data_IF_260198125017
#
_entry.id   IF_260198125017
#
_cell.length_a   1.000
_cell.length_b   1.000
_cell.length_c   1.000
_cell.angle_alpha   90.00
_cell.angle_beta   90.00
_cell.angle_gamma   90.00
#
_symmetry.space_group_name_H-M   'P 1'
#
loop_
_entity.id
_entity.type
_entity.pdbx_description
1 polymer ?
#
# COMPACT_ATOMS: atom_id res chain seq x y z
N UNK A 1 -15.43 8.02 -0.28
CA UNK A 1 -14.94 7.84 0.75
C UNK A 1 -14.05 6.36 0.45
N UNK A 2 -12.28 6.95 0.42
CA UNK A 2 -11.71 5.36 0.25
C UNK A 2 -11.85 4.93 1.46
N UNK A 3 -12.07 2.79 1.23
CA UNK A 3 -11.78 2.18 2.06
C UNK A 3 -10.57 2.18 2.27
N UNK A 4 -10.09 2.24 3.87
CA UNK A 4 -8.83 2.04 4.55
C UNK A 4 -8.87 0.29 5.11
N UNK A 5 -7.78 -0.88 5.23
CA UNK A 5 -7.59 -1.92 5.83
C UNK A 5 -6.94 -1.78 7.07
N UNK A 6 -7.04 -1.53 7.75
CA UNK A 6 -6.49 -1.30 9.34
C UNK A 6 -6.10 -2.29 9.89
N UNK A 7 -7.53 -3.20 9.94
CA UNK A 7 -7.84 -4.74 11.16
C UNK A 7 -8.56 -5.10 9.92
N UNK A 8 -8.74 -6.74 10.43
CA UNK A 8 -9.57 -7.44 9.73
C UNK A 8 -11.27 -7.41 10.28
N UNK A 9 -11.15 -6.98 11.38
CA UNK A 9 -12.24 -6.76 11.98
C UNK A 9 -13.01 -5.19 11.55
N UNK A 10 -12.39 -4.36 10.06
CA UNK A 10 -13.39 -3.34 9.92
C UNK A 10 -14.27 -3.91 8.67
N UNK A 11 -13.88 -5.49 8.08
CA UNK A 11 -14.44 -5.87 7.44
C UNK A 11 -15.38 -7.36 7.47
N UNK A 12 -16.59 -7.33 6.53
CA UNK A 12 -17.70 -8.61 6.20
C UNK A 12 -16.88 -9.64 6.30
N UNK A 13 -17.67 -10.94 6.93
CA UNK A 13 -16.92 -12.40 5.87
C UNK A 13 -17.11 -12.12 4.18
N UNK A 14 -17.99 -11.21 3.74
CA UNK A 14 -18.58 -11.51 2.41
C UNK A 14 -17.20 -10.48 1.26
N UNK A 15 -16.32 -9.69 2.47
CA UNK A 15 -15.37 -8.31 1.67
C UNK A 15 -13.91 -9.61 1.98
N UNK A 16 -14.03 -10.02 2.71
CA UNK A 16 -13.11 -11.68 2.67
C UNK A 16 -12.75 -12.41 1.99
N UNK A 17 -13.69 -12.77 1.30
CA UNK A 17 -14.39 -13.72 0.21
C UNK A 17 -13.95 -13.20 -0.86
N UNK A 18 -14.78 -11.98 -1.15
CA UNK A 18 -14.30 -11.16 -1.98
C UNK A 18 -12.42 -10.67 -2.12
N UNK A 19 -12.01 -10.52 -1.33
CA UNK A 19 -10.74 -10.09 -1.18
C UNK A 19 -9.44 -11.15 -1.43
N UNK A 20 -10.27 -12.63 -1.23
CA UNK A 20 -9.31 -14.07 -1.28
C UNK A 20 -9.45 -14.62 -2.87
N UNK A 21 -10.97 -14.18 -3.27
CA UNK A 21 -10.92 -14.34 -4.80
C UNK A 21 -9.72 -13.62 -5.35
N UNK A 22 -10.06 -12.29 -5.31
CA UNK A 22 -9.56 -11.23 -6.20
C UNK A 22 -8.01 -11.17 -6.58
N UNK A 23 -7.14 -12.17 -5.19
CA UNK A 23 -5.99 -12.57 -5.08
C UNK A 23 -5.99 -13.99 -5.80
N UNK A 24 -6.25 -14.64 -5.88
CA UNK A 24 -6.72 -15.97 -6.71
C UNK A 24 -6.45 -15.86 -8.30
N UNK A 25 -7.50 -14.75 -8.47
CA UNK A 25 -7.32 -14.33 -9.83
C UNK A 25 -6.45 -13.27 -10.30
N UNK A 26 -5.73 -12.68 -9.95
CA UNK A 26 -4.77 -11.80 -10.03
C UNK A 26 -3.44 -13.19 -10.46
N UNK A 27 -3.58 -14.00 -9.15
CA UNK A 27 -2.43 -15.24 -9.52
C UNK A 27 -2.38 -15.57 -10.43
N UNK A 28 -3.81 -16.36 -11.07
CA UNK A 28 -3.65 -16.71 -12.08
C UNK A 28 -3.20 -15.97 -13.47
N UNK A 29 -2.96 -15.18 -13.00
CA UNK A 29 -2.93 -14.70 -14.18
C UNK A 29 -3.96 -13.49 -15.08
N UNK A 30 -5.16 -13.98 -14.75
CA UNK A 30 -5.90 -12.93 -15.25
C UNK A 30 -5.82 -11.10 -15.17
N UNK A 31 -6.21 -10.85 -16.27
CA UNK A 31 -5.75 -9.37 -15.96
C UNK A 31 -4.66 -9.04 -15.92
N UNK A 32 -3.24 -9.95 -16.15
CA UNK A 32 -1.87 -9.41 -16.02
C UNK A 32 -1.46 -8.32 -16.67
N UNK A 33 -1.93 -8.35 -17.89
CA UNK A 33 -1.51 -6.67 -18.63
C UNK A 33 -2.27 -5.65 -18.15
N UNK A 34 -3.42 -5.62 -17.59
CA UNK A 34 -4.39 -4.40 -17.32
C UNK A 34 -3.73 -3.49 -16.66
N UNK A 35 -2.50 -3.39 -15.91
CA UNK A 35 -1.70 -2.44 -15.22
C UNK A 35 -2.73 -1.41 -14.65
N UNK A 36 -3.52 -1.77 -13.73
CA UNK A 36 -4.85 -1.29 -13.13
C UNK A 36 -3.96 0.21 -12.17
N UNK A 37 -2.87 0.30 -11.81
CA UNK A 37 -1.91 1.23 -10.96
C UNK A 37 -1.29 2.23 -11.86
N UNK A 38 -1.35 2.30 -13.17
CA UNK A 38 -0.47 2.83 -14.20
C UNK A 38 -0.37 4.27 -13.72
N UNK A 39 0.96 4.32 -13.51
CA UNK A 39 0.84 6.09 -13.05
C UNK A 39 0.75 6.55 -11.43
N UNK A 40 0.65 5.76 -10.64
CA UNK A 40 0.19 5.65 -9.52
C UNK A 40 1.51 5.42 -8.61
N UNK A 41 1.62 6.14 -7.40
CA UNK A 41 2.91 6.15 -6.55
C UNK A 41 2.36 6.02 -5.18
N UNK A 42 2.67 4.58 -4.56
CA UNK A 42 2.31 4.27 -3.45
C UNK A 42 3.81 4.66 -2.48
N UNK A 43 3.03 4.92 -1.08
CA UNK A 43 4.12 5.09 -0.52
C UNK A 43 4.00 4.08 1.02
N UNK A 44 5.42 3.58 1.06
CA UNK A 44 5.81 2.29 2.09
C UNK A 44 6.42 2.81 3.12
N UNK A 45 5.73 3.79 4.18
CA UNK A 45 6.34 3.61 5.52
C UNK A 45 6.78 2.50 6.29
N UNK A 46 7.90 2.64 6.97
CA UNK A 46 8.28 1.33 7.42
C UNK A 46 8.87 2.07 9.00
N UNK A 47 8.26 1.32 10.49
CA UNK A 47 8.80 2.07 11.68
C UNK A 47 10.00 0.58 11.86
N UNK A 48 9.19 -0.81 11.78
CA UNK A 48 10.68 -1.78 11.82
C UNK A 48 10.74 -2.33 10.50
N UNK A 49 12.50 -2.52 10.03
CA UNK A 49 12.63 -2.94 9.04
C UNK A 49 11.85 -4.41 8.49
N UNK A 50 11.33 -4.64 7.75
CA UNK A 50 10.50 -5.96 7.56
C UNK A 50 10.58 -6.72 5.85
N UNK A 51 11.59 -7.32 5.74
CA UNK A 51 11.90 -8.10 4.36
C UNK A 51 10.82 -8.30 3.67
N UNK A 52 10.45 -9.51 3.86
CA UNK A 52 9.10 -10.06 3.35
C UNK A 52 8.04 -9.01 3.23
N UNK A 53 7.45 -8.43 4.09
CA UNK A 53 6.80 -7.29 3.33
C UNK A 53 6.89 -6.05 2.48
N UNK A 54 8.05 -6.07 2.46
CA UNK A 54 8.47 -4.91 1.90
C UNK A 54 8.66 -5.62 0.32
N UNK A 55 8.97 -6.50 0.27
CA UNK A 55 9.46 -7.12 -0.89
C UNK A 55 8.18 -7.62 -1.47
N UNK A 56 7.15 -7.94 -0.82
CA UNK A 56 5.59 -8.36 -1.44
C UNK A 56 4.96 -7.02 -2.10
N UNK A 57 4.75 -6.36 -0.80
CA UNK A 57 4.36 -4.90 -1.76
C UNK A 57 5.29 -4.44 -3.11
N UNK A 58 6.33 -4.10 -2.67
CA UNK A 58 7.36 -3.64 -4.28
C UNK A 58 7.15 -4.47 -5.42
N UNK A 59 6.83 -5.56 -5.02
CA UNK A 59 6.78 -6.28 -6.19
C UNK A 59 5.33 -6.93 -6.92
N UNK A 60 4.15 -6.58 -5.98
CA UNK A 60 2.81 -5.97 -6.45
C UNK A 60 2.63 -4.85 -6.78
N UNK A 61 3.27 -3.69 -6.31
CA UNK A 61 2.85 -2.99 -6.77
C UNK A 61 3.34 -2.09 -8.22
N UNK A 62 4.62 -2.92 -8.38
CA UNK A 62 5.09 -3.06 -9.64
C UNK A 62 4.50 -3.49 -10.66
N UNK A 63 4.18 -5.00 -10.18
CA UNK A 63 3.26 -5.50 -11.36
C UNK A 63 1.64 -4.84 -12.05
N UNK A 64 1.50 -4.05 -10.70
CA UNK A 64 -0.31 -3.97 -11.28
C UNK A 64 0.38 -1.92 -11.79
N UNK A 65 1.65 -1.90 -12.18
CA UNK A 65 1.72 -0.64 -13.08
C UNK A 65 2.10 1.00 -12.53
N UNK A 66 1.94 0.34 -10.98
CA UNK A 66 2.41 1.65 -10.31
C UNK A 66 3.89 1.61 -9.53
N UNK A 67 4.07 2.90 -9.20
CA UNK A 67 5.84 3.31 -8.58
C UNK A 67 5.17 2.59 -7.11
N UNK A 68 6.36 2.22 -6.48
CA UNK A 68 6.86 2.75 -4.62
C UNK A 68 7.57 3.08 -4.07
N UNK A 69 6.54 4.15 -3.42
CA UNK A 69 8.49 5.07 -2.35
C UNK A 69 8.19 4.33 -1.27
N UNK A 70 9.73 3.79 -0.96
CA UNK A 70 9.45 3.30 0.13
C UNK A 70 10.31 4.71 1.21
N UNK A 71 9.84 4.49 2.75
CA UNK A 71 10.03 5.68 3.62
C UNK A 71 9.99 5.41 4.55
N UNK A 72 11.60 5.21 5.51
CA UNK A 72 11.78 4.49 7.13
C UNK A 72 11.56 5.50 7.75
N UNK A 73 10.87 5.52 8.87
CA UNK A 73 10.96 6.44 9.64
C UNK A 73 11.68 6.84 10.64
N UNK A 74 12.95 6.39 10.77
CA UNK A 74 13.92 6.77 10.95
C UNK A 74 14.51 8.09 10.28
N UNK A 75 14.26 8.47 9.12
CA UNK A 75 14.29 9.03 7.51
C UNK A 75 13.74 10.37 8.08
N UNK A 76 12.26 10.26 8.48
CA UNK A 76 11.03 10.62 8.91
C UNK A 76 11.65 12.00 10.22
N UNK A 77 11.24 12.97 9.94
CA UNK A 77 11.36 14.41 11.09
C UNK A 77 10.00 14.21 12.30
N UNK A 78 9.50 13.24 12.33
CA UNK A 78 8.21 12.36 12.96
C UNK A 78 8.97 12.32 14.67
N UNK A 79 8.35 13.45 15.45
CA UNK A 79 8.74 13.79 16.62
C UNK A 79 9.82 14.53 17.13
N UNK A 80 10.96 14.82 16.24
CA UNK A 80 11.55 16.35 16.04
C UNK A 80 10.94 17.56 15.08
N UNK A 81 10.02 17.85 15.05
CA UNK A 81 9.21 19.22 14.86
C UNK A 81 8.28 19.09 13.68
N UNK A 82 7.89 17.74 13.33
CA UNK A 82 7.45 17.37 12.50
C UNK A 82 6.06 16.34 13.08
N UNK A 83 4.43 16.56 12.90
CA UNK A 83 3.39 15.96 14.09
C UNK A 83 2.83 15.03 12.91
N UNK A 84 2.47 14.01 13.30
CA UNK A 84 2.14 12.66 12.13
C UNK A 84 0.87 13.27 11.51
N UNK A 85 -0.11 14.48 12.07
CA UNK A 85 -0.80 14.88 11.22
C UNK A 85 -0.54 15.42 10.03
N UNK A 86 0.78 16.39 10.28
CA UNK A 86 1.73 17.17 9.00
C UNK A 86 2.04 16.44 8.17
N UNK A 87 2.43 15.27 8.33
CA UNK A 87 3.15 14.17 7.46
C UNK A 87 2.32 13.18 7.01
N UNK A 88 1.09 12.92 7.38
CA UNK A 88 0.02 12.23 6.65
C UNK A 88 -0.29 13.00 5.73
N UNK A 89 -1.10 14.26 6.10
CA UNK A 89 -1.66 15.72 4.75
C UNK A 89 -0.19 16.14 3.66
N UNK A 90 0.96 15.88 4.13
CA UNK A 90 2.08 16.08 2.54
C UNK A 90 2.15 14.71 2.03
N UNK A 91 1.79 13.34 2.64
CA UNK A 91 2.06 12.53 2.13
C UNK A 91 0.80 12.01 1.17
N UNK A 92 -0.37 12.17 1.52
CA UNK A 92 -1.74 12.20 0.64
C UNK A 92 -1.67 13.56 -0.81
N UNK A 93 -1.05 14.37 -0.18
CA UNK A 93 -0.72 15.40 -1.72
C UNK A 93 -0.31 14.68 -2.52
N UNK A 94 1.20 14.19 -2.22
CA UNK A 94 1.73 13.34 -3.67
C UNK A 94 2.08 11.78 -3.46
N UNK A 95 1.05 10.82 -2.63
CA UNK A 95 1.00 9.69 -2.99
C UNK A 95 -0.68 9.50 -3.16
N UNK A 96 -0.98 8.35 -3.86
CA UNK A 96 -1.98 8.05 -4.44
C UNK A 96 -2.83 6.87 -3.44
#
# INVERSE_FOLDING_TARGET
MNKDFLTLLDLSSDEIEKLIERAAELKSGKDSSSCPLIGKSIGLLFDKTSTRTRISFQTGIYQLGAQSIYINKNELQLGRGESIEDTAKVLSRYLH
#
